data_IF_917113403619
#
_entry.id   IF_917113403619
#
_cell.length_a   1.000
_cell.length_b   1.000
_cell.length_c   1.000
_cell.angle_alpha   90.00
_cell.angle_beta   90.00
_cell.angle_gamma   90.00
#
_symmetry.space_group_name_H-M   'P 1'
#
loop_
_entity.id
_entity.type
_entity.pdbx_description
1 polymer ?
#
# COMPACT_ATOMS: atom_id res chain seq x y z
N UNK A 1 -5.82 -21.61 -18.13
CA UNK A 1 -5.57 -20.92 -17.09
C UNK A 1 -4.84 -19.84 -17.19
N UNK A 2 -5.31 -18.63 -16.86
CA UNK A 2 -4.87 -17.67 -17.14
C UNK A 2 -3.83 -17.31 -16.11
N UNK A 3 -2.46 -16.79 -16.55
CA UNK A 3 -1.28 -16.26 -15.44
C UNK A 3 -1.77 -14.75 -15.12
N UNK A 4 -2.14 -15.17 -14.23
CA UNK A 4 -2.75 -13.35 -13.28
C UNK A 4 -1.51 -12.82 -12.66
N UNK A 5 -0.93 -11.81 -13.11
CA UNK A 5 0.01 -11.22 -12.55
C UNK A 5 -1.32 -10.03 -12.05
N UNK A 6 -0.49 -9.42 -10.46
CA UNK A 6 -1.19 -8.65 -9.86
C UNK A 6 -0.25 -7.63 -8.90
N UNK A 7 -0.64 -6.09 -9.72
CA UNK A 7 0.48 -5.45 -8.60
C UNK A 7 -0.55 -4.59 -7.90
N UNK A 8 0.36 -4.33 -6.90
CA UNK A 8 0.26 -4.12 -5.54
C UNK A 8 0.49 -2.50 -5.18
N UNK A 9 1.44 -1.68 -5.88
CA UNK A 9 1.63 -0.65 -5.64
C UNK A 9 2.74 0.10 -6.95
N UNK A 10 2.47 1.20 -7.38
CA UNK A 10 2.96 1.30 -8.67
C UNK A 10 3.42 3.24 -8.29
N UNK A 11 4.78 3.56 -9.05
CA UNK A 11 4.61 4.87 -8.62
C UNK A 11 4.29 4.92 -10.46
N UNK A 12 4.26 6.71 -11.14
CA UNK A 12 4.08 6.68 -12.22
C UNK A 12 4.89 6.61 -12.91
N UNK A 13 6.45 6.28 -12.58
CA UNK A 13 7.58 6.00 -13.06
C UNK A 13 8.06 4.54 -13.12
N UNK A 14 7.22 3.75 -13.61
CA UNK A 14 8.07 2.25 -13.93
C UNK A 14 8.13 1.55 -12.83
N UNK A 15 8.61 1.60 -11.72
CA UNK A 15 8.74 1.36 -10.52
C UNK A 15 7.74 0.42 -9.71
N UNK A 16 7.17 -0.64 -10.07
CA UNK A 16 6.10 -1.08 -9.34
C UNK A 16 6.73 -2.00 -8.51
N UNK A 17 6.02 -1.60 -7.33
CA UNK A 17 7.25 -2.38 -6.11
C UNK A 17 6.96 -3.52 -5.25
N UNK A 18 5.60 -4.50 -5.96
CA UNK A 18 5.15 -5.82 -5.87
C UNK A 18 4.34 -6.07 -6.95
N UNK A 19 5.10 -7.25 -7.67
CA UNK A 19 4.62 -8.14 -8.44
C UNK A 19 4.21 -9.41 -8.31
N UNK A 20 2.47 -10.19 -7.76
CA UNK A 20 2.24 -11.31 -7.64
C UNK A 20 2.32 -12.49 -9.07
N UNK A 21 2.99 -13.53 -8.99
CA UNK A 21 2.72 -14.47 -9.79
C UNK A 21 2.48 -15.22 -9.24
N UNK A 22 1.78 -16.74 -10.36
CA UNK A 22 0.96 -17.69 -9.55
C UNK A 22 2.00 -18.84 -9.86
N UNK A 23 2.19 -18.56 -11.41
CA UNK A 23 2.86 -19.46 -11.79
C UNK A 23 4.48 -19.43 -12.16
N UNK A 24 5.37 -20.42 -11.63
CA UNK A 24 6.71 -19.86 -11.57
C UNK A 24 7.53 -19.97 -13.16
N UNK A 25 7.04 -21.31 -13.80
CA UNK A 25 7.86 -21.20 -15.22
C UNK A 25 7.23 -19.56 -15.71
N UNK A 26 5.93 -19.14 -15.78
CA UNK A 26 5.60 -17.44 -16.64
C UNK A 26 6.84 -16.99 -16.11
N UNK A 27 6.96 -16.77 -14.21
CA UNK A 27 8.00 -15.61 -14.00
C UNK A 27 9.48 -16.32 -14.45
N UNK A 28 9.69 -17.37 -15.01
CA UNK A 28 11.42 -17.54 -15.27
C UNK A 28 11.23 -17.40 -16.89
N UNK A 29 10.00 -17.37 -17.38
CA UNK A 29 10.30 -16.84 -18.84
C UNK A 29 10.09 -15.51 -19.27
N UNK A 30 9.44 -14.39 -18.27
CA UNK A 30 8.86 -13.10 -18.30
C UNK A 30 9.72 -12.17 -17.28
N UNK A 31 10.77 -13.13 -16.89
CA UNK A 31 12.18 -12.23 -15.94
C UNK A 31 12.62 -11.17 -16.24
N UNK A 32 13.28 -11.21 -17.88
CA UNK A 32 13.27 -9.99 -18.14
C UNK A 32 12.61 -8.49 -18.30
N UNK A 33 11.30 -8.84 -18.54
CA UNK A 33 9.88 -7.61 -18.47
C UNK A 33 9.92 -7.45 -16.88
N UNK A 34 10.01 -8.21 -15.92
CA UNK A 34 10.19 -8.17 -14.98
C UNK A 34 10.91 -7.00 -14.30
N UNK A 35 12.38 -7.39 -14.39
CA UNK A 35 13.46 -6.22 -14.33
C UNK A 35 13.51 -5.19 -14.32
N UNK A 36 12.85 -4.71 -15.54
CA UNK A 36 12.28 -3.03 -15.62
C UNK A 36 10.83 -2.87 -15.09
N UNK A 37 10.28 -3.76 -14.67
CA UNK A 37 8.71 -3.27 -14.24
C UNK A 37 8.87 -3.25 -12.52
N UNK A 38 10.11 -3.94 -12.00
CA UNK A 38 10.18 -3.91 -10.27
C UNK A 38 10.11 -5.82 -9.84
N UNK A 39 9.87 -5.46 -8.63
CA UNK A 39 10.24 -6.47 -7.74
C UNK A 39 9.23 -7.32 -8.03
N UNK A 40 9.77 -8.69 -8.52
CA UNK A 40 8.29 -9.65 -8.17
C UNK A 40 8.75 -10.73 -7.07
N UNK A 41 7.43 -10.97 -6.24
CA UNK A 41 7.46 -12.25 -5.28
C UNK A 41 6.36 -13.47 -5.86
N UNK A 42 6.80 -14.49 -5.91
CA UNK A 42 5.51 -15.62 -5.74
C UNK A 42 5.19 -16.00 -4.55
N UNK A 43 3.36 -15.61 -4.62
CA UNK A 43 2.53 -16.11 -3.77
C UNK A 43 1.79 -17.37 -3.53
N UNK A 44 2.24 -18.32 -4.18
CA UNK A 44 1.99 -19.61 -4.45
C UNK A 44 0.85 -19.58 -5.83
N UNK A 45 0.06 -21.12 -5.74
CA UNK A 45 -0.86 -20.82 -7.19
C UNK A 45 -1.52 -20.12 -7.37
N UNK A 46 -2.59 -20.46 -8.40
CA UNK A 46 -3.81 -19.91 -8.98
C UNK A 46 -4.65 -19.38 -7.85
N UNK A 47 -5.69 -18.21 -7.74
CA UNK A 47 -6.23 -17.47 -6.66
C UNK A 47 -5.41 -16.52 -5.77
N UNK A 48 -3.92 -17.27 -5.59
CA UNK A 48 -3.47 -16.83 -4.20
C UNK A 48 -2.43 -15.00 -4.52
N UNK A 49 -2.45 -14.54 -5.87
CA UNK A 49 -1.99 -13.19 -5.92
C UNK A 49 -3.02 -11.71 -5.86
N UNK A 50 -4.53 -12.80 -6.07
CA UNK A 50 -5.87 -11.97 -5.98
C UNK A 50 -5.58 -11.77 -3.85
N UNK A 51 -5.87 -12.86 -3.91
CA UNK A 51 -6.03 -12.76 -2.42
C UNK A 51 -5.12 -12.31 -1.45
N UNK A 52 -3.90 -12.35 -2.16
CA UNK A 52 -2.89 -11.62 -1.43
C UNK A 52 -2.90 -10.05 -1.59
N UNK A 53 -3.51 -9.48 -2.87
CA UNK A 53 -4.22 -7.85 -3.32
C UNK A 53 -4.98 -7.78 -2.15
N UNK A 54 -5.92 -8.50 -1.79
CA UNK A 54 -6.86 -8.33 -1.05
C UNK A 54 -6.64 -7.93 0.20
N UNK A 55 -5.75 -8.92 0.62
CA UNK A 55 -5.47 -8.54 2.59
C UNK A 55 -4.83 -7.61 2.32
N UNK A 56 -3.39 -7.46 1.33
CA UNK A 56 -2.75 -5.76 1.49
C UNK A 56 -3.89 -4.43 1.51
N UNK A 57 -5.24 -4.38 0.34
CA UNK A 57 -6.07 -3.35 0.77
C UNK A 57 -6.81 -3.50 2.02
N UNK A 58 -7.00 -4.79 2.74
CA UNK A 58 -7.60 -4.57 3.93
C UNK A 58 -6.27 -3.94 5.32
N UNK A 59 -5.08 -4.23 4.97
CA UNK A 59 -4.43 -3.89 5.97
C UNK A 59 -3.57 -2.49 5.42
N UNK A 60 -4.23 -1.46 4.29
CA UNK A 60 -3.95 -0.59 4.22
C UNK A 60 -5.04 0.03 4.69
N UNK A 61 -6.29 0.08 3.97
CA UNK A 61 -7.49 0.60 5.32
C UNK A 61 -7.62 0.77 6.46
N UNK A 62 -7.07 -0.66 6.96
CA UNK A 62 -7.40 -0.48 8.71
C UNK A 62 -6.02 0.36 9.44
N UNK A 63 -4.64 0.40 8.60
CA UNK A 63 -3.70 1.15 8.78
C UNK A 63 -4.45 3.33 8.75
N UNK A 64 -4.86 3.24 7.61
CA UNK A 64 -5.23 4.75 6.94
C UNK A 64 -5.99 4.77 8.39
N UNK A 65 -7.42 4.28 8.74
CA UNK A 65 -8.73 4.36 9.68
C UNK A 65 -7.70 4.69 11.32
N UNK A 66 -6.53 3.97 11.42
CA UNK A 66 -6.22 3.96 12.73
C UNK A 66 -5.38 5.16 12.80
N UNK A 67 -4.27 5.82 11.87
CA UNK A 67 -3.78 6.86 11.64
C UNK A 67 -5.09 8.45 11.61
N UNK A 68 -5.85 7.89 11.06
CA UNK A 68 -7.09 9.04 10.93
C UNK A 68 -7.39 9.69 12.02
N UNK A 69 -8.42 8.19 12.68
CA UNK A 69 -8.59 8.58 14.45
C UNK A 69 -7.41 8.83 15.57
N UNK A 70 -6.35 8.39 14.77
CA UNK A 70 -5.33 8.68 16.00
C UNK A 70 -4.83 10.49 15.76
N UNK A 71 -4.55 10.58 14.58
CA UNK A 71 -4.13 12.17 14.47
C UNK A 71 -5.77 13.24 15.01
N UNK A 72 -6.79 12.65 14.95
CA UNK A 72 -8.01 13.23 15.66
C UNK A 72 -8.02 13.37 16.88
N UNK A 73 -7.87 12.11 17.56
CA UNK A 73 -7.39 12.03 19.10
C UNK A 73 -6.27 13.02 19.80
N UNK A 74 -5.10 12.91 18.85
CA UNK A 74 -3.86 13.61 19.41
C UNK A 74 -4.67 15.19 19.12
N UNK A 75 -5.13 15.56 18.46
CA UNK A 75 -5.40 17.18 18.65
C UNK A 75 -6.64 17.50 19.74
N UNK A 76 -7.16 16.41 20.00
CA UNK A 76 -8.17 16.58 20.85
C UNK A 76 -7.46 16.70 22.39
N UNK A 77 -6.39 15.67 22.67
CA UNK A 77 -5.77 15.61 23.34
C UNK A 77 -4.26 16.81 23.81
N UNK A 78 -4.83 17.92 23.01
CA UNK A 78 -4.05 19.03 22.92
C UNK A 78 -2.34 19.19 22.30
N UNK A 79 -1.93 17.21 21.65
CA UNK A 79 -0.70 17.30 21.08
C UNK A 79 -0.83 18.32 19.21
N UNK A 80 0.35 18.09 19.38
CA UNK A 80 0.56 18.62 17.79
C UNK A 80 0.53 17.58 17.13
N UNK A 81 -0.22 17.66 16.09
CA UNK A 81 -0.02 16.36 14.70
C UNK A 81 1.21 16.26 14.59
N UNK A 82 2.20 17.21 13.72
CA UNK A 82 3.40 16.78 13.37
C UNK A 82 4.69 16.33 13.98
N UNK A 83 4.41 16.82 15.38
CA UNK A 83 5.63 16.28 16.48
C UNK A 83 4.57 15.33 16.85
N UNK A 84 3.35 14.43 17.06
CA UNK A 84 3.30 13.30 17.40
C UNK A 84 4.04 12.11 16.41
N UNK A 85 3.42 12.17 14.91
CA UNK A 85 4.06 12.04 13.69
C UNK A 85 5.18 11.66 13.79
N UNK A 86 6.21 12.68 14.17
CA UNK A 86 7.54 12.48 14.02
C UNK A 86 8.06 11.49 15.45
N UNK A 87 7.29 11.76 16.31
CA UNK A 87 7.85 10.63 17.49
C UNK A 87 7.70 9.33 16.87
N UNK A 88 6.60 9.04 16.27
CA UNK A 88 6.17 7.53 16.97
C UNK A 88 6.17 6.89 15.08
N UNK A 89 7.23 8.00 13.84
CA UNK A 89 7.05 7.25 13.02
C UNK A 89 8.33 6.42 12.41
N UNK A 90 9.09 6.24 13.33
CA UNK A 90 10.45 4.79 13.47
C UNK A 90 9.98 4.33 14.37
N UNK A 91 9.01 4.57 15.22
CA UNK A 91 8.49 3.14 16.12
C UNK A 91 7.38 2.32 15.68
N UNK A 92 6.81 1.38 16.42
CA UNK A 92 5.34 0.85 16.13
C UNK A 92 4.81 0.64 14.88
N UNK A 93 4.25 2.38 15.45
CA UNK A 93 3.56 3.05 14.78
C UNK A 93 3.91 3.39 13.54
N UNK A 94 4.82 2.97 13.09
CA UNK A 94 5.45 3.70 11.85
C UNK A 94 5.09 2.85 10.62
N UNK A 95 4.57 3.41 9.51
CA UNK A 95 3.90 2.51 8.34
C UNK A 95 4.48 3.46 7.20
N UNK A 96 4.39 3.07 5.67
CA UNK A 96 4.47 3.35 4.26
C UNK A 96 2.95 4.52 4.56
N UNK A 97 2.19 4.12 5.17
CA UNK A 97 0.84 4.67 4.62
C UNK A 97 0.49 5.80 5.74
N UNK A 98 1.69 5.80 6.89
CA UNK A 98 1.70 7.14 7.82
C UNK A 98 2.58 8.31 6.85
N UNK A 99 3.89 7.79 6.25
CA UNK A 99 4.47 8.52 5.16
C UNK A 99 4.08 9.38 3.99
N UNK A 100 3.17 8.65 3.57
CA UNK A 100 2.15 8.99 2.76
C UNK A 100 1.36 9.80 2.74
N UNK A 101 0.42 9.64 3.88
CA UNK A 101 -1.05 10.39 4.27
C UNK A 101 -0.67 11.26 5.39
N UNK A 102 0.31 10.97 6.58
CA UNK A 102 0.27 11.77 7.76
C UNK A 102 0.37 13.42 7.50
N UNK A 103 1.08 13.64 6.36
CA UNK A 103 1.46 15.34 6.31
C UNK A 103 0.18 15.87 5.36
N UNK A 104 -0.45 14.97 4.51
CA UNK A 104 -1.14 15.26 3.77
C UNK A 104 -2.54 15.65 4.58
N UNK A 105 -2.85 14.71 5.69
CA UNK A 105 -4.12 14.55 6.50
C UNK A 105 -3.57 15.89 7.43
N UNK A 106 -2.42 15.91 7.83
CA UNK A 106 -2.40 17.30 8.98
C UNK A 106 -2.38 18.85 8.26
N UNK A 107 -2.15 18.36 6.63
CA UNK A 107 -2.63 19.96 5.83
C UNK A 107 -3.79 19.80 5.53
N UNK A 108 -4.24 19.22 5.34
CA UNK A 108 -6.12 18.66 4.69
C UNK A 108 -5.89 18.87 3.06
N UNK A 109 -4.92 18.00 2.38
CA UNK A 109 -4.39 17.83 1.15
C UNK A 109 -5.10 16.53 0.84
N UNK A 110 -6.13 16.23 0.33
CA UNK A 110 -7.00 15.12 0.49
C UNK A 110 -7.13 15.11 -1.72
N UNK A 111 -5.95 15.86 -2.45
CA UNK A 111 -6.39 15.46 -3.83
C UNK A 111 -5.90 14.21 -4.18
N UNK A 112 -6.64 13.53 -5.24
CA UNK A 112 -6.53 11.74 -5.82
C UNK A 112 -5.18 11.76 -5.70
N UNK A 113 -4.44 11.05 -5.10
CA UNK A 113 -3.08 9.76 -5.30
C UNK A 113 -3.82 8.68 -5.96
N UNK A 114 -4.75 7.84 -5.04
CA UNK A 114 -5.89 6.90 -5.86
C UNK A 114 -6.92 7.35 -5.31
N UNK A 115 -8.19 6.43 -5.90
CA UNK A 115 -8.94 7.59 -5.85
C UNK A 115 -10.03 6.48 -4.64
N UNK A 116 -10.79 6.74 -4.03
CA UNK A 116 -11.05 6.15 -2.88
C UNK A 116 -11.95 5.30 -3.28
N UNK A 117 -12.90 4.95 -3.99
CA UNK A 117 -13.78 4.31 -5.00
C UNK A 117 -12.46 3.19 -5.73
N UNK A 118 -11.92 2.97 -5.40
CA UNK A 118 -10.55 2.04 -6.08
C UNK A 118 -10.10 1.52 -4.47
N UNK A 119 -9.95 1.90 -3.42
CA UNK A 119 -9.69 1.18 -2.13
C UNK A 119 -11.21 0.37 -1.59
N UNK A 120 -12.46 0.71 -2.16
CA UNK A 120 -13.62 0.51 -1.90
C UNK A 120 -13.95 -0.72 -2.88
N UNK A 121 -14.02 -0.51 -3.90
CA UNK A 121 -13.61 -2.02 -4.71
C UNK A 121 -12.83 -3.44 -4.44
N UNK A 122 -11.59 -2.56 -4.06
CA UNK A 122 -11.02 -3.69 -3.49
C UNK A 122 -11.27 -4.35 -1.91
N UNK A 123 -12.25 -3.89 -1.14
CA UNK A 123 -12.81 -4.70 0.09
C UNK A 123 -13.81 -5.28 0.33
#
# INVERSE_FOLDING_TARGET
>A
MHPCLVAISGRKTGNWRFLLVQNEHVVKWLNPLFDVLGKVTFVGGPGKGQSCKIVNQIVVGATLLGLSEGLVFAEKAGLDKREFVEAVKGGAAGSMVMELFGERMIGRDFRPGELTEYMVKDL
#
